data_IF_152614321480
#
_entry.id   IF_152614321480
#
_cell.length_a   1.000
_cell.length_b   1.000
_cell.length_c   1.000
_cell.angle_alpha   90.00
_cell.angle_beta   90.00
_cell.angle_gamma   90.00
#
_symmetry.space_group_name_H-M   'P 1'
#
loop_
_entity.id
_entity.type
_entity.pdbx_description
1 polymer ?
#
# COMPACT_ATOMS: atom_id res chain seq x y z
N UNK A 1 4.62 29.93 -37.63
CA UNK A 1 3.55 30.20 -37.22
C UNK A 1 3.87 28.59 -36.79
N UNK A 2 4.68 28.72 -35.62
CA UNK A 2 5.34 27.62 -35.30
C UNK A 2 5.13 26.81 -33.97
N UNK A 3 3.41 26.85 -33.68
CA UNK A 3 2.52 26.53 -32.38
C UNK A 3 3.23 24.95 -31.71
N UNK A 4 4.09 24.62 -32.11
CA UNK A 4 4.79 23.43 -31.23
C UNK A 4 5.58 23.49 -30.46
N UNK A 5 6.89 24.60 -30.39
CA UNK A 5 8.16 24.52 -29.80
C UNK A 5 7.86 24.01 -28.48
N UNK A 6 6.54 23.75 -27.80
CA UNK A 6 7.09 22.91 -26.22
C UNK A 6 7.00 21.52 -26.34
N UNK A 7 6.92 21.15 -27.80
CA UNK A 7 7.22 19.73 -28.12
C UNK A 7 9.22 19.57 -28.05
N UNK A 8 9.81 20.33 -27.99
CA UNK A 8 11.27 20.34 -28.36
C UNK A 8 11.72 20.33 -26.61
N UNK A 9 11.09 20.82 -25.86
CA UNK A 9 11.72 20.48 -24.18
C UNK A 9 10.83 19.20 -23.89
N UNK A 10 10.33 18.20 -24.54
CA UNK A 10 9.82 17.07 -24.23
C UNK A 10 11.35 16.08 -25.40
N UNK A 11 11.91 16.96 -26.01
CA UNK A 11 13.48 16.04 -26.98
C UNK A 11 13.84 15.26 -25.55
N UNK A 12 15.01 14.73 -26.05
CA UNK A 12 16.28 13.81 -25.19
C UNK A 12 17.53 14.71 -25.19
N UNK A 13 17.26 15.94 -25.98
CA UNK A 13 18.07 16.75 -25.77
C UNK A 13 18.84 17.07 -24.72
N UNK A 14 20.30 17.24 -24.22
CA UNK A 14 20.57 18.28 -22.96
C UNK A 14 19.66 19.30 -22.63
N UNK A 15 19.05 19.73 -23.08
CA UNK A 15 17.98 20.86 -22.54
C UNK A 15 16.96 20.60 -22.31
N UNK A 16 16.60 19.28 -23.06
CA UNK A 16 15.42 18.67 -22.67
C UNK A 16 15.09 17.93 -21.20
N UNK A 17 13.64 17.96 -21.54
CA UNK A 17 13.09 17.14 -19.91
C UNK A 17 12.79 15.60 -19.94
N UNK A 18 13.02 15.28 -21.46
CA UNK A 18 12.78 13.85 -21.75
C UNK A 18 13.62 12.97 -20.63
N UNK A 19 14.61 12.61 -20.82
CA UNK A 19 15.38 11.94 -19.73
C UNK A 19 14.90 12.10 -18.41
N UNK A 20 14.70 13.54 -17.76
CA UNK A 20 14.24 13.61 -16.38
C UNK A 20 12.67 12.60 -16.56
N UNK A 21 12.09 12.81 -17.20
CA UNK A 21 10.51 12.26 -17.16
C UNK A 21 10.85 10.64 -17.21
N UNK A 22 11.79 9.92 -18.23
CA UNK A 22 11.79 8.61 -17.92
C UNK A 22 12.56 8.23 -16.81
N UNK A 23 13.51 8.61 -16.37
CA UNK A 23 13.88 8.91 -14.70
C UNK A 23 12.61 8.99 -13.82
N UNK A 24 12.00 9.78 -13.58
CA UNK A 24 10.80 10.07 -13.13
C UNK A 24 9.73 8.85 -12.97
N UNK A 25 9.57 8.49 -13.91
CA UNK A 25 8.70 7.32 -14.38
C UNK A 25 9.59 6.02 -13.79
N UNK A 26 10.34 5.83 -14.07
CA UNK A 26 11.09 4.18 -13.34
C UNK A 26 10.83 4.54 -12.30
N UNK A 27 11.35 5.58 -11.25
CA UNK A 27 11.21 5.62 -9.82
C UNK A 27 9.97 5.72 -9.65
N UNK A 28 8.67 5.85 -10.06
CA UNK A 28 7.37 6.26 -9.74
C UNK A 28 7.06 4.45 -9.85
N UNK A 29 7.24 3.97 -11.11
CA UNK A 29 7.13 2.17 -11.53
C UNK A 29 8.02 1.19 -10.14
N UNK A 30 8.96 1.71 -9.25
CA UNK A 30 9.99 1.29 -8.35
C UNK A 30 8.98 1.40 -7.42
N UNK A 31 8.43 2.46 -6.87
CA UNK A 31 7.49 2.93 -6.09
C UNK A 31 6.22 1.98 -6.00
N UNK A 32 5.81 2.35 -7.10
CA UNK A 32 4.55 1.76 -6.92
C UNK A 32 4.78 0.23 -6.34
N UNK A 33 5.43 -0.97 -7.68
CA UNK A 33 5.93 -1.83 -7.21
C UNK A 33 5.93 -2.71 -5.91
N UNK A 34 7.07 -1.65 -4.93
CA UNK A 34 7.32 -1.79 -3.86
C UNK A 34 6.07 -1.46 -2.99
N UNK A 35 5.36 -0.39 -2.88
CA UNK A 35 4.31 -0.35 -2.05
C UNK A 35 3.16 -1.03 -2.80
N UNK A 36 3.05 -1.64 -3.50
CA UNK A 36 1.81 -2.65 -3.96
C UNK A 36 1.97 -3.99 -3.37
N UNK A 37 3.23 -4.37 -3.17
CA UNK A 37 3.80 -5.85 -2.73
C UNK A 37 3.41 -5.32 -1.10
N UNK A 38 4.13 -4.29 -0.62
CA UNK A 38 3.70 -4.45 0.69
C UNK A 38 2.28 -4.22 1.82
N UNK A 39 1.75 -3.13 0.61
CA UNK A 39 0.15 -3.22 0.42
C UNK A 39 -1.08 -4.75 0.70
N UNK A 40 -0.56 -5.53 -0.15
CA UNK A 40 -0.77 -7.07 -0.39
C UNK A 40 -0.79 -7.25 0.93
N UNK A 41 0.89 -8.00 0.91
CA UNK A 41 1.00 -8.21 2.64
C UNK A 41 -0.04 -7.72 3.51
N UNK A 42 -0.10 -6.29 3.93
CA UNK A 42 -0.74 -5.81 5.04
C UNK A 42 -1.91 -6.14 4.85
N UNK A 43 -2.99 -5.92 3.71
CA UNK A 43 -4.33 -6.20 3.16
C UNK A 43 -4.58 -7.67 3.37
N UNK A 44 -3.58 -8.83 3.02
CA UNK A 44 -4.17 -10.11 3.41
C UNK A 44 -4.21 -10.14 4.99
N UNK A 45 -2.84 -9.35 5.71
CA UNK A 45 -3.18 -9.46 7.19
C UNK A 45 -4.59 -9.04 7.64
N UNK A 46 -4.57 -7.90 7.65
CA UNK A 46 -6.31 -7.24 7.53
C UNK A 46 -6.78 -8.16 7.34
N UNK A 47 -7.22 -7.90 6.30
CA UNK A 47 -8.58 -8.99 6.17
C UNK A 47 -8.52 -10.26 6.66
N UNK A 48 -7.27 -11.37 7.04
CA UNK A 48 -7.38 -12.52 7.98
C UNK A 48 -8.34 -12.09 9.45
N UNK A 49 -6.94 -10.75 9.43
CA UNK A 49 -7.83 -10.27 11.01
C UNK A 49 -9.42 -10.45 11.40
N UNK A 50 -9.88 -9.54 10.27
CA UNK A 50 -11.37 -9.57 10.25
C UNK A 50 -12.15 -10.39 9.95
N UNK A 51 -11.36 -12.00 9.12
CA UNK A 51 -12.42 -12.94 9.02
C UNK A 51 -12.19 -13.76 10.32
N UNK A 52 -11.30 -13.53 11.09
CA UNK A 52 -10.45 -14.31 12.50
C UNK A 52 -11.47 -14.99 13.13
N UNK A 53 -12.68 -14.09 13.41
CA UNK A 53 -13.64 -13.80 14.73
C UNK A 53 -13.68 -13.43 15.73
N UNK A 54 -12.05 -13.16 15.99
CA UNK A 54 -11.67 -12.64 17.58
C UNK A 54 -11.76 -11.19 17.24
N UNK A 55 -13.14 -10.88 18.39
CA UNK A 55 -13.42 -9.46 18.83
C UNK A 55 -12.75 -8.40 18.63
N UNK A 56 -11.63 -8.69 19.01
CA UNK A 56 -10.54 -7.59 19.36
C UNK A 56 -9.69 -7.19 17.91
N UNK A 57 -9.16 -8.39 17.53
CA UNK A 57 -8.15 -8.55 16.25
C UNK A 57 -9.22 -7.37 15.27
N UNK A 58 -10.71 -7.98 15.14
CA UNK A 58 -11.54 -7.79 14.19
C UNK A 58 -11.92 -5.84 14.37
N UNK A 59 -11.93 -5.47 15.65
CA UNK A 59 -11.87 -4.09 16.01
C UNK A 59 -10.76 -3.44 15.50
N UNK A 60 -9.80 -3.88 15.97
CA UNK A 60 -8.20 -3.31 15.46
C UNK A 60 -8.11 -3.04 13.60
N UNK A 61 -8.34 -4.14 13.20
CA UNK A 61 -8.84 -3.87 11.72
C UNK A 61 -9.62 -3.41 11.53
N UNK A 62 -10.33 -3.04 12.02
CA UNK A 62 -11.77 -2.31 11.54
C UNK A 62 -11.59 -0.69 11.82
N UNK A 63 -10.67 -0.46 13.07
CA UNK A 63 -9.92 0.87 13.56
C UNK A 63 -9.05 1.97 12.36
N UNK A 64 -7.89 0.68 12.02
CA UNK A 64 -7.05 0.82 11.14
C UNK A 64 -7.36 1.22 9.61
N UNK A 65 -8.81 0.31 9.27
CA UNK A 65 -9.00 0.37 7.95
C UNK A 65 -10.17 1.80 7.85
N UNK A 66 -10.99 1.80 9.18
CA UNK A 66 -11.78 3.15 8.85
C UNK A 66 -10.84 4.28 9.08
N UNK A 67 -10.11 4.48 9.86
CA UNK A 67 -8.64 5.28 9.48
C UNK A 67 -8.68 6.07 8.29
N UNK A 68 -8.08 5.02 7.83
CA UNK A 68 -7.15 4.91 6.56
C UNK A 68 -8.23 5.75 5.17
N UNK A 69 -9.70 5.40 5.68
CA UNK A 69 -10.88 5.76 5.27
C UNK A 69 -11.62 7.09 5.16
N UNK A 70 -11.19 7.90 6.71
CA UNK A 70 -12.21 8.73 7.12
C UNK A 70 -11.11 9.93 6.46
N UNK A 71 -9.62 9.51 6.70
CA UNK A 71 -9.11 11.00 6.73
C UNK A 71 -8.29 10.73 5.07
N UNK A 72 -8.29 12.23 4.53
CA UNK A 72 -7.77 12.23 3.05
C UNK A 72 -6.33 11.30 2.66
N UNK A 73 -6.12 10.79 1.93
CA UNK A 73 -4.88 9.96 1.43
C UNK A 73 -3.46 10.91 1.39
N UNK A 74 -3.68 11.81 0.85
CA UNK A 74 -2.40 12.87 0.55
C UNK A 74 -2.35 13.43 2.03
N UNK A 75 -3.16 13.33 3.10
CA UNK A 75 -2.82 13.90 4.60
C UNK A 75 -2.47 12.49 5.32
N UNK A 76 -2.63 11.76 5.01
CA UNK A 76 -2.26 10.29 5.77
C UNK A 76 -0.52 10.18 5.43
N UNK A 77 -0.53 10.45 3.94
CA UNK A 77 0.92 10.34 3.48
C UNK A 77 2.00 11.59 3.71
N UNK A 78 1.63 12.40 4.18
CA UNK A 78 1.99 13.97 4.85
C UNK A 78 2.66 13.27 6.58
N UNK A 79 1.23 12.72 6.90
CA UNK A 79 1.37 12.66 8.28
C UNK A 79 2.52 11.50 8.68
N UNK A 80 2.33 9.91 7.74
CA UNK A 80 3.14 9.06 8.45
C UNK A 80 4.77 9.54 7.74
N UNK A 81 5.00 10.44 6.67
CA UNK A 81 5.67 10.95 6.52
C UNK A 81 6.85 11.64 7.38
N UNK A 82 6.14 12.82 7.81
CA UNK A 82 6.80 13.59 8.88
C UNK A 82 6.91 13.05 10.31
N UNK A 83 5.47 12.91 11.05
CA UNK A 83 5.58 11.98 11.93
C UNK A 83 6.01 10.74 12.01
N UNK A 84 5.85 10.01 11.27
CA UNK A 84 6.66 8.48 11.57
C UNK A 84 8.03 8.69 11.53
N UNK A 85 8.53 9.51 10.02
CA UNK A 85 10.10 9.65 10.61
C UNK A 85 10.75 10.21 11.74
N UNK A 86 9.73 11.03 12.65
CA UNK A 86 10.30 11.78 13.47
C UNK A 86 10.17 10.72 14.76
N UNK A 87 9.03 9.53 14.57
CA UNK A 87 8.99 8.97 15.87
C UNK A 87 9.51 7.67 15.70
N UNK A 88 10.34 7.48 14.61
CA UNK A 88 11.33 6.44 14.20
C UNK A 88 12.47 7.14 14.97
N UNK A 89 12.95 8.13 14.78
CA UNK A 89 13.93 9.04 15.48
C UNK A 89 13.80 9.07 16.73
N UNK A 90 12.66 8.63 17.42
CA UNK A 90 12.61 9.21 18.48
C UNK A 90 13.04 7.90 19.35
N UNK A 91 12.47 7.11 19.06
CA UNK A 91 12.26 6.08 19.28
C UNK A 91 13.79 5.46 19.54
N UNK A 92 14.74 5.43 18.26
CA UNK A 92 16.09 4.80 18.14
C UNK A 92 17.11 5.92 19.29
N UNK A 93 16.85 6.97 18.69
CA UNK A 93 17.54 7.68 20.26
C UNK A 93 17.37 7.18 21.93
N UNK A 94 15.99 6.73 21.91
CA UNK A 94 15.36 6.04 23.50
C UNK A 94 16.21 5.19 23.65
N UNK A 95 16.25 4.03 22.73
CA UNK A 95 17.21 3.09 22.42
C UNK A 95 18.68 3.45 22.87
N UNK A 96 19.21 4.39 22.51
CA UNK A 96 20.66 4.73 22.36
C UNK A 96 21.28 4.62 20.89
N UNK A 97 20.74 4.11 20.16
CA UNK A 97 20.98 3.73 18.89
C UNK A 97 21.23 5.21 17.98
N UNK A 98 20.76 6.62 18.44
CA UNK A 98 21.45 7.48 17.78
C UNK A 98 20.03 7.92 16.94
N UNK A 99 20.13 9.38 15.82
CA UNK A 99 19.31 9.27 14.71
C UNK A 99 19.78 8.69 14.02
N UNK A 100 18.57 8.16 13.21
CA UNK A 100 18.91 7.87 11.54
C UNK A 100 18.10 8.24 10.75
N UNK A 101 18.73 8.39 9.31
CA UNK A 101 18.57 9.09 8.03
C UNK A 101 17.71 7.84 7.40
N UNK A 102 16.23 8.36 7.40
CA UNK A 102 15.10 7.12 6.49
C UNK A 102 15.07 7.57 5.48
N UNK A 103 15.74 6.83 5.06
CA UNK A 103 15.62 6.59 3.11
C UNK A 103 13.99 7.29 2.72
N UNK A 104 14.25 8.57 1.93
CA UNK A 104 12.82 8.71 0.96
C UNK A 104 12.12 7.78 0.14
N UNK A 105 12.97 7.25 -0.58
CA UNK A 105 12.61 5.98 -1.48
C UNK A 105 11.85 4.91 -1.08
N UNK A 106 12.28 4.24 0.67
CA UNK A 106 11.81 3.09 1.70
C UNK A 106 10.35 3.92 2.50
N UNK A 107 10.59 5.12 2.96
CA UNK A 107 9.57 5.64 3.72
C UNK A 107 8.65 5.93 2.44
N UNK A 108 8.50 6.21 1.25
CA UNK A 108 7.34 6.51 0.59
C UNK A 108 6.83 4.85 0.10
N UNK A 109 7.59 4.21 0.21
CA UNK A 109 6.99 3.02 0.07
C UNK A 109 6.49 2.23 0.84
N UNK A 110 7.19 2.13 2.17
CA UNK A 110 6.23 1.54 3.25
C UNK A 110 5.13 2.40 3.49
N UNK A 111 4.78 4.05 3.41
CA UNK A 111 3.79 4.90 3.54
C UNK A 111 2.65 4.72 2.67
N UNK A 112 3.06 4.59 1.31
CA UNK A 112 1.90 4.17 0.63
C UNK A 112 1.37 2.56 0.68
N UNK A 113 2.42 1.92 1.08
CA UNK A 113 2.05 -0.14 1.44
C UNK A 113 0.94 0.17 2.61
N UNK A 114 1.44 1.11 3.56
CA UNK A 114 0.29 1.08 5.02
C UNK A 114 -0.81 1.52 3.79
N UNK A 115 -1.09 2.74 3.47
CA UNK A 115 -2.32 3.26 2.92
C UNK A 115 -3.37 2.38 2.47
N UNK A 116 -2.33 1.58 1.28
CA UNK A 116 -2.92 0.66 0.20
C UNK A 116 -3.26 -0.72 0.72
N UNK A 117 -2.69 -0.89 1.75
CA UNK A 117 -3.42 -2.10 2.15
C UNK A 117 -4.52 -2.30 3.12
N UNK A 118 -5.11 -1.35 3.54
CA UNK A 118 -6.02 -0.93 4.14
C UNK A 118 -6.91 -0.91 3.01
N UNK A 119 -6.91 -0.44 1.87
CA UNK A 119 -7.85 -0.62 0.89
C UNK A 119 -8.11 -1.76 0.36
N UNK A 120 -6.56 -2.48 0.22
CA UNK A 120 -6.99 -3.73 -0.12
C UNK A 120 -7.27 -5.39 0.55
N UNK A 121 -7.19 -5.12 2.65
CA UNK A 121 -7.95 -5.49 3.66
C UNK A 121 -9.35 -5.62 2.99
N UNK A 122 -10.13 -4.35 2.99
CA UNK A 122 -11.25 -4.75 2.23
C UNK A 122 -11.81 -4.76 0.93
N UNK A 123 -11.33 -5.29 0.36
CA UNK A 123 -10.96 -5.67 -1.46
C UNK A 123 -11.24 -6.99 -1.04
N UNK A 124 -10.07 -7.89 -0.54
CA UNK A 124 -10.10 -9.12 -0.19
C UNK A 124 -10.97 -9.38 0.31
N UNK A 125 -11.72 -8.72 1.33
CA UNK A 125 -12.74 -9.10 2.51
C UNK A 125 -13.64 -9.12 2.16
N UNK A 126 -14.05 -8.34 0.96
CA UNK A 126 -15.30 -7.99 0.13
C UNK A 126 -15.21 -9.10 -0.93
N UNK A 127 -14.41 -9.12 -1.50
CA UNK A 127 -14.12 -10.94 -2.67
C UNK A 127 -14.05 -11.93 -1.95
N UNK A 128 -13.67 -12.31 -0.66
CA UNK A 128 -14.21 -13.38 0.30
C UNK A 128 -15.27 -13.54 0.64
N UNK A 129 -16.51 -12.25 1.08
CA UNK A 129 -17.49 -12.34 1.36
C UNK A 129 -18.50 -12.35 0.03
N UNK A 130 -18.40 -12.28 -1.11
CA UNK A 130 -19.16 -12.29 -1.79
C UNK A 130 -19.03 -13.94 -3.00
N UNK A 131 -18.67 -14.79 -2.66
CA UNK A 131 -18.42 -15.90 -3.23
C UNK A 131 -20.19 -16.68 -2.33
N UNK A 132 -20.79 -17.21 -3.43
CA UNK A 132 -22.23 -17.45 -3.13
C UNK A 132 -22.11 -18.97 -2.22
N UNK A 133 -22.96 -19.11 -1.49
CA UNK A 133 -22.94 -20.63 -0.57
C UNK A 133 -22.59 -21.98 -1.83
N UNK A 134 -23.71 -21.77 -2.59
CA UNK A 134 -23.76 -22.88 -3.27
C UNK A 134 -22.45 -23.63 -4.05
N UNK A 135 -21.14 -22.47 -4.09
CA UNK A 135 -20.02 -22.73 -4.71
C UNK A 135 -18.91 -23.41 -3.73
N UNK A 136 -19.53 -22.98 -2.06
CA UNK A 136 -18.71 -23.61 -1.11
C UNK A 136 -19.60 -25.35 -0.37
N UNK A 137 -20.55 -25.26 -1.14
CA UNK A 137 -21.12 -26.41 -0.60
C UNK A 137 -20.75 -27.48 -1.91
N UNK A 138 -20.49 -26.83 -2.90
CA UNK A 138 -20.15 -28.09 -4.02
C UNK A 138 -18.76 -28.10 -3.72
N UNK A 139 -17.79 -27.66 -3.80
CA UNK A 139 -16.39 -27.85 -3.43
C UNK A 139 -16.41 -28.80 -1.72
N UNK A 140 -17.35 -28.60 -0.90
CA UNK A 140 -17.26 -29.36 0.56
C UNK A 140 -17.60 -30.86 -0.48
N UNK A 141 -18.54 -30.98 -1.17
CA UNK A 141 -18.81 -32.17 -1.67
C UNK A 141 -18.07 -33.17 -2.86
N UNK A 142 -17.48 -32.14 -3.09
CA UNK A 142 -16.29 -32.60 -4.11
C UNK A 142 -14.90 -33.63 -3.43
N UNK A 143 -14.67 -32.89 -2.42
CA UNK A 143 -13.71 -33.82 -1.38
C UNK A 143 -14.06 -34.87 -0.77
N UNK A 144 -15.51 -34.69 -0.24
CA UNK A 144 -16.36 -36.30 0.64
C UNK A 144 -15.86 -37.12 -0.81
N UNK A 145 -15.97 -36.82 -1.98
CA UNK A 145 -16.21 -38.06 -3.46
C UNK A 145 -14.80 -38.62 -3.70
N UNK A 146 -13.74 -37.62 -3.37
CA UNK A 146 -12.15 -38.42 -3.85
C UNK A 146 -12.12 -39.09 -2.62
N UNK A 147 -12.33 -38.90 -1.28
CA UNK A 147 -12.22 -40.08 -0.44
C UNK A 147 -12.43 -41.28 -0.21
N UNK A 148 -13.22 -41.82 -0.95
CA UNK A 148 -14.20 -42.67 -1.17
C UNK A 148 -13.94 -43.67 -2.43
#
# INVERSE_FOLDING_TARGET
MDGWGWVSYLGMDPDGWGVALLQGAGVTLEISLGAFVVGIVLGLLGAAAKLSGVRVLERLAQGYTTLCRAVPELLLILLLYYAGTDAINLLMTAIGAGPVAVNGFAAAVIVLGIVQGAYAAEIIRGAILAIPYGQIEAARRRRSCSAV
#
